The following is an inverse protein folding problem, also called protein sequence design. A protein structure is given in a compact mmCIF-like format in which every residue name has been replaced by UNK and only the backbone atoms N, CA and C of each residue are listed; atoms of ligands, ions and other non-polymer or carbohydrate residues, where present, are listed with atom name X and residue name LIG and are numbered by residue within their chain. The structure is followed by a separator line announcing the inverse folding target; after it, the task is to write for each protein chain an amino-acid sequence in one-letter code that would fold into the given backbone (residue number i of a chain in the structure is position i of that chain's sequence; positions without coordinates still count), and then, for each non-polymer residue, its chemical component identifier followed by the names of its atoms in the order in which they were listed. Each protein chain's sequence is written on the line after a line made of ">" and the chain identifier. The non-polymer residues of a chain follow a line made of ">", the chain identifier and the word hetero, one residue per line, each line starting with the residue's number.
data_IF_098756325456
#
_entry.id   IF_098756325456
#
_cell.length_a   1.000
_cell.length_b   1.000
_cell.length_c   1.000
_cell.angle_alpha   90.00
_cell.angle_beta   90.00
_cell.angle_gamma   90.00
#
_symmetry.space_group_name_H-M   'P 1'
#
loop_
_entity.id
_entity.type
_entity.pdbx_description
1 polymer ?
#
# COMPACT_ATOMS: atom_id res chain seq x y z
N UNK A 1 27.14 -36.43 -41.52
CA UNK A 1 25.88 -35.77 -41.64
C UNK A 1 25.87 -34.56 -40.83
N UNK A 2 26.06 -33.57 -41.78
CA UNK A 2 26.34 -31.99 -41.17
C UNK A 2 25.10 -31.46 -41.03
N UNK A 3 24.66 -31.06 -40.07
CA UNK A 3 22.92 -30.39 -39.62
C UNK A 3 23.42 -29.16 -40.15
N UNK A 4 22.90 -28.61 -41.10
CA UNK A 4 22.59 -27.26 -41.58
C UNK A 4 21.67 -26.23 -40.84
N UNK A 5 22.46 -25.22 -39.87
CA UNK A 5 21.96 -24.32 -38.94
C UNK A 5 21.03 -23.02 -39.66
N UNK A 6 20.75 -23.03 -40.81
CA UNK A 6 20.39 -21.76 -41.64
C UNK A 6 18.74 -22.13 -41.96
N UNK A 7 17.51 -22.88 -41.03
CA UNK A 7 16.44 -22.78 -40.92
C UNK A 7 15.91 -21.76 -40.37
N UNK A 8 15.00 -20.97 -40.90
CA UNK A 8 14.35 -19.58 -40.06
C UNK A 8 13.19 -20.20 -38.97
N UNK A 9 13.49 -20.00 -38.20
CA UNK A 9 12.00 -20.52 -36.80
C UNK A 9 10.51 -20.24 -37.44
N UNK A 10 9.50 -20.88 -37.25
CA UNK A 10 8.16 -20.87 -38.05
C UNK A 10 7.30 -19.54 -36.70
N UNK A 11 8.00 -18.83 -36.18
CA UNK A 11 7.46 -18.17 -35.52
C UNK A 11 7.53 -16.55 -36.55
N UNK A 12 8.56 -16.52 -37.14
CA UNK A 12 9.20 -14.94 -37.83
C UNK A 12 8.45 -14.28 -38.94
N UNK A 13 7.61 -15.33 -39.74
CA UNK A 13 6.42 -15.06 -41.20
C UNK A 13 5.24 -14.27 -39.98
N UNK A 14 5.17 -13.93 -38.94
CA UNK A 14 3.55 -13.18 -38.16
C UNK A 14 4.43 -12.21 -37.94
N UNK A 15 5.52 -11.33 -38.21
CA UNK A 15 5.35 -9.99 -37.79
C UNK A 15 5.14 -8.86 -38.81
N UNK A 16 3.54 -9.20 -38.39
CA UNK A 16 2.58 -7.90 -39.37
C UNK A 16 3.42 -6.94 -39.46
N UNK A 17 3.16 -6.46 -40.84
CA UNK A 17 3.99 -4.69 -40.71
C UNK A 17 3.62 -3.45 -39.80
N UNK A 18 4.85 -3.37 -39.12
CA UNK A 18 3.94 -2.05 -38.48
C UNK A 18 2.83 -1.53 -38.58
N UNK A 19 1.82 -1.38 -37.94
CA UNK A 19 0.40 -0.99 -38.14
C UNK A 19 1.24 0.17 -38.07
N UNK A 20 0.88 1.50 -38.84
CA UNK A 20 1.22 2.96 -38.89
C UNK A 20 0.02 3.52 -37.73
N UNK A 21 1.11 4.18 -36.78
CA UNK A 21 0.59 4.71 -35.78
C UNK A 21 -0.83 5.25 -35.71
N UNK A 22 -1.87 4.60 -35.08
CA UNK A 22 -3.13 5.36 -34.71
C UNK A 22 -3.13 6.31 -33.93
N UNK A 23 -3.28 7.17 -35.15
CA UNK A 23 -3.14 8.97 -34.64
C UNK A 23 -4.76 8.57 -34.06
N UNK A 24 -4.65 8.71 -32.76
CA UNK A 24 -5.67 8.61 -31.70
C UNK A 24 -5.64 10.82 -31.71
N UNK A 25 -5.99 11.36 -32.65
CA UNK A 25 -6.47 12.35 -32.69
C UNK A 25 -7.70 12.63 -31.64
N UNK A 26 -7.28 12.20 -30.15
CA UNK A 26 -8.05 13.00 -28.85
C UNK A 26 -8.12 14.49 -29.29
N UNK A 27 -9.26 15.32 -29.97
CA UNK A 27 -9.26 16.71 -29.33
C UNK A 27 -9.07 16.63 -28.31
N UNK A 28 -7.86 17.09 -28.28
CA UNK A 28 -7.53 17.73 -26.78
C UNK A 28 -8.37 19.30 -26.57
N UNK A 29 -9.89 18.69 -25.64
CA UNK A 29 -10.57 19.35 -25.16
C UNK A 29 -9.61 20.75 -23.99
N UNK A 30 -9.77 21.63 -24.67
CA UNK A 30 -9.38 22.88 -24.01
C UNK A 30 -9.06 22.50 -22.39
N UNK A 31 -8.16 22.90 -21.59
CA UNK A 31 -8.43 22.82 -20.07
C UNK A 31 -9.05 24.16 -19.44
N UNK A 32 -10.49 23.63 -19.50
CA UNK A 32 -11.55 24.76 -18.99
C UNK A 32 -10.64 25.06 -17.76
N UNK A 33 -10.20 26.04 -17.47
CA UNK A 33 -9.36 26.82 -16.46
C UNK A 33 -10.52 27.74 -15.39
N UNK A 34 -11.50 26.96 -14.83
CA UNK A 34 -12.35 27.58 -14.30
C UNK A 34 -11.81 28.35 -12.76
N UNK A 35 -11.25 29.44 -12.66
CA UNK A 35 -10.71 30.22 -11.46
C UNK A 35 -11.95 30.34 -10.85
N UNK A 36 -12.34 29.42 -9.58
CA UNK A 36 -13.27 29.40 -8.83
C UNK A 36 -12.41 30.67 -7.53
N UNK A 37 -13.04 32.05 -7.71
CA UNK A 37 -12.35 32.76 -6.89
C UNK A 37 -13.44 32.90 -5.29
N UNK A 38 -13.13 32.51 -4.27
CA UNK A 38 -13.83 32.08 -2.99
C UNK A 38 -13.32 33.23 -2.42
N UNK A 39 -14.13 34.10 -1.97
CA UNK A 39 -14.19 35.37 -1.23
C UNK A 39 -15.29 35.40 -0.23
N UNK A 40 -15.06 34.42 0.79
CA UNK A 40 -16.36 34.86 1.64
C UNK A 40 -16.40 35.48 3.05
N UNK A 41 -15.15 36.02 3.32
CA UNK A 41 -15.07 37.35 3.36
C UNK A 41 -15.67 38.30 2.82
N UNK A 42 -15.98 38.52 1.43
CA UNK A 42 -16.67 39.47 0.68
C UNK A 42 -18.12 39.27 0.83
N UNK A 43 -18.59 38.15 1.14
CA UNK A 43 -20.09 37.78 1.18
C UNK A 43 -21.10 38.55 2.26
N UNK A 44 -21.96 39.40 1.57
CA UNK A 44 -22.54 40.63 2.25
C UNK A 44 -23.49 40.08 3.47
N UNK A 45 -23.85 38.61 2.94
CA UNK A 45 -25.17 37.54 3.87
C UNK A 45 -23.92 36.66 5.16
N UNK A 46 -22.59 37.13 4.72
CA UNK A 46 -21.26 36.29 5.75
C UNK A 46 -21.70 37.03 6.80
N UNK A 47 -21.05 38.45 6.08
CA UNK A 47 -20.63 39.55 6.94
C UNK A 47 -22.06 40.27 8.21
N UNK A 48 -23.26 40.07 7.53
CA UNK A 48 -24.31 40.28 8.07
C UNK A 48 -24.37 39.64 9.38
N UNK A 49 -24.37 38.30 8.67
CA UNK A 49 -24.17 36.86 9.72
C UNK A 49 -23.73 36.97 10.86
N UNK A 50 -22.31 37.49 10.65
CA UNK A 50 -21.44 37.72 11.80
C UNK A 50 -21.73 38.89 12.74
N UNK A 51 -22.08 39.78 12.01
CA UNK A 51 -22.83 41.49 12.85
C UNK A 51 -23.62 41.01 13.77
N UNK A 52 -25.00 40.31 13.77
CA UNK A 52 -25.99 39.56 14.36
C UNK A 52 -25.42 38.75 15.12
N UNK A 53 -24.34 37.80 15.00
CA UNK A 53 -23.51 37.05 16.29
C UNK A 53 -22.92 37.95 17.07
N UNK A 54 -22.21 38.61 16.47
CA UNK A 54 -21.51 39.69 17.33
C UNK A 54 -22.54 40.48 18.60
N UNK A 55 -23.48 41.01 18.20
CA UNK A 55 -25.18 41.71 18.56
C UNK A 55 -25.37 40.31 19.71
N UNK A 56 -25.73 39.09 19.24
CA UNK A 56 -26.45 38.51 20.29
C UNK A 56 -25.06 37.86 21.02
N UNK A 57 -23.71 37.89 20.91
CA UNK A 57 -22.93 37.75 21.95
C UNK A 57 -22.72 38.77 22.95
N UNK A 58 -22.99 39.70 22.45
CA UNK A 58 -23.42 41.16 23.84
C UNK A 58 -24.42 40.96 24.39
N UNK A 59 -25.34 40.56 23.85
CA UNK A 59 -26.75 40.45 24.59
C UNK A 59 -26.76 39.30 25.61
N UNK A 60 -25.81 38.40 24.95
CA UNK A 60 -25.55 37.19 25.75
C UNK A 60 -24.60 37.30 27.20
N UNK A 61 -23.89 38.34 26.53
CA UNK A 61 -23.03 38.48 28.14
C UNK A 61 -23.25 39.32 28.84
N UNK A 62 -24.32 40.12 28.51
CA UNK A 62 -25.29 40.92 29.70
C UNK A 62 -26.35 40.29 30.26
N UNK A 63 -26.47 39.19 29.57
CA UNK A 63 -27.90 39.21 30.53
C UNK A 63 -27.38 38.09 32.11
N UNK A 64 -28.56 38.71 32.65
CA UNK A 64 -28.82 37.78 33.91
C UNK A 64 -30.00 37.12 33.93
N UNK A 65 -30.32 35.49 34.58
CA UNK A 65 -31.69 35.26 34.25
C UNK A 65 -31.74 35.04 35.61
N UNK A 66 -32.92 35.90 36.29
CA UNK A 66 -33.72 36.00 37.59
C UNK A 66 -35.22 35.91 37.83
N UNK A 67 -35.57 35.54 36.81
CA UNK A 67 -36.85 34.98 36.74
C UNK A 67 -37.51 34.15 35.25
N UNK A 68 -38.26 33.62 35.67
CA UNK A 68 -39.12 32.46 34.62
C UNK A 68 -39.02 33.31 33.01
N UNK A 69 -39.62 34.55 33.25
CA UNK A 69 -39.95 35.70 32.01
C UNK A 69 -37.96 35.37 31.54
N UNK A 70 -37.19 35.93 31.41
CA UNK A 70 -35.75 35.89 31.84
C UNK A 70 -35.45 34.35 30.96
N UNK A 71 -35.65 33.56 31.53
CA UNK A 71 -35.63 32.07 30.82
C UNK A 71 -36.16 32.02 29.54
N UNK A 72 -37.34 32.50 29.59
CA UNK A 72 -38.28 32.21 28.15
C UNK A 72 -37.74 33.02 27.21
N UNK A 73 -36.75 34.45 27.14
CA UNK A 73 -36.52 35.25 26.53
C UNK A 73 -35.10 35.06 26.21
N UNK A 74 -34.11 33.93 27.00
CA UNK A 74 -33.17 33.40 26.58
C UNK A 74 -33.50 32.16 25.80
N UNK A 75 -34.53 31.31 25.75
CA UNK A 75 -34.52 30.36 25.11
C UNK A 75 -34.96 30.99 23.66
N UNK A 76 -35.48 31.85 23.38
CA UNK A 76 -36.05 32.48 22.33
C UNK A 76 -35.24 32.75 21.74
N UNK A 77 -33.59 33.34 22.57
CA UNK A 77 -32.50 33.94 21.90
C UNK A 77 -31.97 32.78 21.17
N UNK A 78 -31.76 31.62 22.01
CA UNK A 78 -31.08 30.15 21.35
C UNK A 78 -31.38 29.63 20.42
N UNK A 79 -32.85 29.94 19.99
CA UNK A 79 -33.34 29.59 18.99
C UNK A 79 -33.04 30.52 17.99
N UNK A 80 -32.76 31.60 18.31
CA UNK A 80 -32.08 32.35 17.23
C UNK A 80 -31.10 31.99 16.81
N UNK A 81 -29.94 31.83 17.76
CA UNK A 81 -28.65 31.64 17.81
C UNK A 81 -28.27 30.35 16.82
N UNK A 82 -29.47 28.76 17.32
CA UNK A 82 -29.81 27.87 16.39
C UNK A 82 -29.92 28.47 14.92
N UNK A 83 -30.04 29.41 14.79
CA UNK A 83 -31.32 29.36 13.41
C UNK A 83 -29.45 30.08 12.77
N UNK A 84 -29.51 30.99 13.13
CA UNK A 84 -27.94 31.70 12.32
C UNK A 84 -26.57 30.62 11.98
N UNK A 85 -26.30 29.68 12.97
CA UNK A 85 -25.86 28.72 13.32
C UNK A 85 -25.52 27.75 12.06
N UNK A 86 -26.99 27.45 11.75
CA UNK A 86 -27.74 26.58 10.38
C UNK A 86 -26.94 27.88 9.44
N UNK A 87 -27.17 28.95 9.23
CA UNK A 87 -27.13 29.59 8.02
C UNK A 87 -25.75 29.77 7.56
N UNK A 88 -24.92 30.09 8.77
CA UNK A 88 -23.49 30.09 8.67
C UNK A 88 -22.75 28.56 7.88
N UNK A 89 -23.20 27.29 8.44
CA UNK A 89 -22.97 26.15 8.11
C UNK A 89 -23.40 26.14 6.75
N UNK A 90 -24.48 26.80 5.89
CA UNK A 90 -24.92 26.33 4.68
C UNK A 90 -24.68 27.34 3.66
N UNK A 91 -24.49 28.32 4.12
CA UNK A 91 -23.54 29.14 3.45
C UNK A 91 -22.24 28.37 3.19
N UNK A 92 -21.57 27.70 4.57
CA UNK A 92 -20.17 27.53 3.97
C UNK A 92 -19.92 26.06 3.51
N UNK A 93 -21.32 25.33 3.20
CA UNK A 93 -20.99 24.00 2.07
C UNK A 93 -21.29 24.76 0.93
N UNK A 94 -21.74 25.67 0.91
CA UNK A 94 -22.22 26.65 -0.98
C UNK A 94 -20.88 26.39 -1.48
N UNK A 95 -19.69 27.11 -0.44
CA UNK A 95 -18.34 27.29 -1.19
C UNK A 95 -17.65 25.77 -0.90
N UNK A 96 -17.80 25.20 -0.15
CA UNK A 96 -17.10 24.19 0.11
C UNK A 96 -17.23 22.77 -0.94
N UNK A 97 -18.63 22.71 -0.81
CA UNK A 97 -19.57 21.19 -1.64
C UNK A 97 -18.50 21.22 -3.26
N UNK A 98 -18.70 22.46 -3.77
CA UNK A 98 -18.30 22.08 -5.02
C UNK A 98 -16.99 22.05 -5.45
N UNK A 99 -16.14 22.45 -4.56
CA UNK A 99 -14.57 22.17 -4.24
C UNK A 99 -14.26 20.80 -3.88
N UNK A 100 -14.87 20.01 -2.62
CA UNK A 100 -14.74 18.99 -2.53
C UNK A 100 -15.35 18.08 -3.77
N UNK A 101 -16.47 18.24 -4.61
CA UNK A 101 -16.57 17.55 -5.51
C UNK A 101 -16.03 18.00 -6.69
N UNK A 102 -15.41 18.71 -6.92
CA UNK A 102 -13.93 18.81 -7.74
C UNK A 102 -12.74 17.80 -7.43
N UNK A 103 -12.12 18.17 -6.41
CA UNK A 103 -11.59 17.33 -5.42
C UNK A 103 -11.58 15.35 -6.05
N UNK A 104 -12.55 15.78 -5.45
CA UNK A 104 -13.29 13.99 -5.47
C UNK A 104 -12.88 13.74 -7.08
N UNK A 105 -13.82 14.69 -7.99
CA UNK A 105 -13.54 14.00 -9.68
C UNK A 105 -12.28 14.03 -9.79
N UNK A 106 -11.38 14.46 -9.45
CA UNK A 106 -9.96 14.87 -9.72
C UNK A 106 -8.42 13.14 -9.03
N UNK A 107 -9.14 12.88 -7.60
CA UNK A 107 -8.65 11.59 -7.13
C UNK A 107 -9.30 10.81 -7.98
N UNK A 108 -10.81 10.51 -8.29
CA UNK A 108 -11.17 9.19 -8.81
C UNK A 108 -10.57 9.39 -10.51
N UNK A 109 -10.36 10.56 -11.12
CA UNK A 109 -9.42 9.92 -12.26
C UNK A 109 -7.83 9.61 -12.22
N UNK A 110 -7.28 10.17 -11.83
CA UNK A 110 -6.08 9.87 -11.28
C UNK A 110 -5.97 8.36 -10.83
N UNK A 111 -7.27 8.03 -9.87
CA UNK A 111 -6.73 6.34 -9.45
C UNK A 111 -6.61 5.89 -10.65
N UNK A 112 -7.87 6.41 -11.56
CA UNK A 112 -8.22 5.33 -12.67
C UNK A 112 -7.09 5.52 -13.30
N UNK A 113 -6.35 6.77 -13.78
CA UNK A 113 -4.91 6.31 -14.15
C UNK A 113 -3.86 5.68 -13.77
N UNK A 114 -3.71 5.34 -12.67
CA UNK A 114 -2.82 4.95 -11.49
C UNK A 114 -3.25 3.32 -11.88
N UNK A 115 -4.37 2.56 -12.07
CA UNK A 115 -4.78 1.62 -11.69
C UNK A 115 -3.94 0.29 -12.32
N UNK A 116 -3.62 1.02 -13.83
CA UNK A 116 -2.98 0.20 -14.58
C UNK A 116 -1.35 0.00 -14.18
N UNK A 117 -0.85 0.86 -14.02
CA UNK A 117 0.39 0.55 -13.31
C UNK A 117 0.79 -0.03 -11.74
N UNK A 118 -0.53 -0.11 -11.08
CA UNK A 118 -0.56 -1.05 -9.78
C UNK A 118 -0.90 -1.92 -9.98
N UNK A 119 -1.43 -2.64 -11.37
CA UNK A 119 -1.95 -4.00 -12.11
C UNK A 119 -0.25 -4.41 -12.34
N UNK A 120 0.54 -3.36 -12.96
CA UNK A 120 1.61 -4.40 -13.88
C UNK A 120 2.39 -4.04 -12.63
N UNK A 121 2.59 -3.42 -11.22
CA UNK A 121 3.71 -3.73 -10.18
C UNK A 121 3.31 -4.79 -9.40
N UNK A 122 2.09 -5.11 -9.73
CA UNK A 122 1.29 -6.33 -8.87
C UNK A 122 1.85 -7.17 -9.35
N UNK A 123 1.54 -7.92 -10.39
CA UNK A 123 1.89 -8.63 -11.26
C UNK A 123 3.33 -8.71 -11.65
N UNK A 124 4.27 -8.01 -11.71
CA UNK A 124 5.70 -8.23 -12.06
C UNK A 124 6.53 -8.29 -10.06
N UNK A 125 6.03 -8.35 -9.28
CA UNK A 125 6.32 -8.31 -8.03
C UNK A 125 6.14 -9.86 -7.73
N UNK A 126 4.82 -10.74 -8.17
CA UNK A 126 4.15 -11.65 -8.31
C UNK A 126 5.19 -12.75 -9.08
N UNK A 127 5.55 -12.34 -9.82
CA UNK A 127 6.43 -13.10 -10.85
C UNK A 127 8.06 -13.56 -10.51
N UNK A 128 8.72 -11.99 -9.62
CA UNK A 128 10.06 -12.22 -9.26
C UNK A 128 9.69 -13.06 -7.79
N UNK A 129 8.68 -12.62 -7.01
CA UNK A 129 8.80 -13.52 -6.18
C UNK A 129 8.38 -15.04 -6.65
N UNK A 130 7.56 -15.43 -7.49
CA UNK A 130 7.73 -17.10 -8.01
C UNK A 130 9.11 -17.79 -8.72
N UNK A 131 9.66 -16.55 -9.15
CA UNK A 131 10.94 -16.99 -9.32
C UNK A 131 11.94 -17.29 -8.68
N UNK A 132 11.94 -16.14 -7.38
CA UNK A 132 12.94 -16.48 -6.36
C UNK A 132 12.62 -17.49 -5.97
N UNK A 133 11.50 -18.56 -5.48
CA UNK A 133 11.05 -19.53 -5.09
C UNK A 133 11.68 -20.61 -6.04
N UNK A 134 11.14 -20.44 -6.86
CA UNK A 134 12.10 -21.74 -7.91
C UNK A 134 12.98 -21.76 -7.79
N UNK A 135 13.95 -20.37 -7.90
CA UNK A 135 15.09 -20.78 -7.69
C UNK A 135 15.83 -21.87 -6.47
N UNK A 136 15.37 -21.22 -5.38
CA UNK A 136 15.10 -21.56 -4.22
C UNK A 136 15.28 -23.58 -3.80
N UNK A 137 13.87 -23.20 -4.51
CA UNK A 137 13.67 -24.97 -4.91
C UNK A 137 14.71 -25.57 -5.39
N UNK A 138 14.98 -25.05 -6.90
CA UNK A 138 16.27 -25.91 -7.51
C UNK A 138 17.59 -26.39 -6.50
N UNK A 139 18.02 -24.80 -5.68
CA UNK A 139 19.06 -24.96 -5.04
C UNK A 139 18.82 -25.88 -4.18
N UNK A 140 17.55 -26.40 -2.91
CA UNK A 140 17.37 -26.88 -2.65
C UNK A 140 17.43 -28.88 -2.51
N UNK A 141 17.41 -28.91 -3.95
CA UNK A 141 16.63 -30.05 -4.47
C UNK A 141 18.61 -30.25 -4.48
N UNK A 142 19.84 -29.63 -5.43
CA UNK A 142 20.76 -29.92 -5.59
C UNK A 142 21.86 -30.14 -4.10
N UNK A 143 21.64 -29.84 -2.93
CA UNK A 143 22.09 -29.69 -1.74
C UNK A 143 21.58 -31.17 -2.03
N UNK A 144 20.16 -31.26 -1.35
CA UNK A 144 19.95 -32.65 -0.79
C UNK A 144 20.46 -33.59 -1.78
N UNK A 145 19.93 -33.44 -2.81
CA UNK A 145 20.98 -34.56 -3.65
C UNK A 145 22.49 -34.54 -3.34
N UNK A 146 23.47 -33.64 -3.19
CA UNK A 146 25.05 -33.51 -2.92
C UNK A 146 24.82 -34.36 -1.47
N UNK A 147 24.23 -33.99 -0.88
CA UNK A 147 24.11 -34.52 0.84
C UNK A 147 23.90 -35.99 0.47
N UNK A 148 23.21 -36.45 -0.06
CA UNK A 148 22.56 -38.01 -0.52
C UNK A 148 23.68 -38.82 -0.79
N UNK A 149 24.15 -38.18 -2.18
CA UNK A 149 25.62 -38.71 -2.57
C UNK A 149 26.57 -38.63 -1.57
N UNK A 150 26.91 -38.16 -0.82
CA UNK A 150 28.05 -37.83 0.68
C UNK A 150 27.59 -38.42 1.68
N UNK A 151 26.27 -39.35 2.34
CA UNK A 151 26.16 -39.68 2.87
C UNK A 151 26.42 -41.68 2.45
N UNK A 152 25.71 -41.72 0.72
CA UNK A 152 25.64 -43.02 0.16
C UNK A 152 27.41 -43.20 0.19
N UNK A 153 28.39 -42.51 -0.42
CA UNK A 153 29.78 -42.66 -0.39
C UNK A 153 30.46 -42.83 0.59
N UNK A 154 29.87 -42.21 1.85
CA UNK A 154 30.73 -42.91 3.31
C UNK A 154 30.05 -44.20 3.78
N UNK A 155 29.05 -44.54 3.89
CA UNK A 155 28.52 -45.86 3.89
C UNK A 155 29.32 -47.02 2.94
N UNK A 156 29.46 -46.32 1.92
CA UNK A 156 30.08 -47.95 1.03
C UNK A 156 31.94 -47.72 1.57
N UNK A 157 32.46 -46.83 1.53
CA UNK A 157 33.89 -46.43 2.52
C UNK A 157 33.63 -47.22 3.74
N UNK A 158 32.48 -47.07 4.43
CA UNK A 158 32.70 -47.83 6.01
C UNK A 158 32.36 -49.95 5.78
N UNK A 159 31.66 -49.76 4.46
CA UNK A 159 31.16 -50.99 4.21
C UNK A 159 32.41 -51.54 3.60
N UNK A 160 33.26 -51.21 2.63
CA UNK A 160 34.49 -51.77 2.15
C UNK A 160 35.54 -51.86 2.76
N UNK A 161 35.67 -51.42 4.03
CA UNK A 161 36.35 -51.94 5.63
C UNK A 161 37.76 -51.56 4.88
N UNK A 162 38.10 -50.62 3.71
CA UNK A 162 39.33 -50.23 3.53
C UNK A 162 39.67 -48.94 3.88
N UNK A 163 38.71 -47.84 4.50
CA UNK A 163 38.93 -47.10 5.35
C UNK A 163 39.47 -45.21 4.48
N UNK A 164 39.65 -45.98 3.12
CA UNK A 164 40.14 -44.69 2.15
C UNK A 164 38.89 -44.27 1.36
N UNK A 165 38.04 -42.83 1.58
CA UNK A 165 37.07 -42.91 0.55
C UNK A 165 37.52 -43.01 -1.19
N UNK A 166 37.26 -43.73 -1.18
CA UNK A 166 38.13 -44.20 -2.95
C UNK A 166 37.60 -43.57 -3.87
N UNK A 167 36.65 -42.23 -3.85
CA UNK A 167 35.99 -41.70 -5.13
C UNK A 167 35.66 -40.10 -4.47
N UNK A 168 36.60 -39.27 -4.75
CA UNK A 168 36.11 -37.89 -4.57
C UNK A 168 34.63 -37.62 -5.36
N UNK A 169 33.43 -37.83 -4.45
CA UNK A 169 32.25 -37.47 -4.67
C UNK A 169 32.28 -35.64 -5.37
N UNK A 170 32.11 -36.01 -7.30
CA UNK A 170 31.74 -34.50 -7.65
C UNK A 170 30.64 -33.89 -7.72
N UNK A 171 30.56 -33.03 -7.19
CA UNK A 171 29.59 -32.44 -5.64
C UNK A 171 28.84 -31.81 -7.29
N UNK A 172 27.86 -31.71 -7.85
CA UNK A 172 27.35 -30.72 -8.46
C UNK A 172 27.18 -29.54 -7.83
N UNK A 173 27.39 -28.55 -8.46
CA UNK A 173 27.69 -27.24 -8.57
C UNK A 173 26.07 -26.38 -7.95
N UNK A 174 26.18 -25.79 -6.72
CA UNK A 174 25.01 -25.25 -6.37
C UNK A 174 24.85 -23.84 -6.78
N UNK A 175 23.92 -23.31 -7.35
CA UNK A 175 23.50 -22.06 -8.11
C UNK A 175 23.57 -21.04 -7.21
N UNK A 176 24.27 -20.15 -7.33
CA UNK A 176 24.28 -18.96 -6.25
C UNK A 176 23.60 -17.97 -6.73
N UNK A 177 22.60 -18.04 -6.05
CA UNK A 177 21.05 -16.91 -5.65
C UNK A 177 21.24 -15.73 -5.53
N UNK A 178 21.59 -14.35 -6.02
CA UNK A 178 21.11 -13.77 -5.48
C UNK A 178 20.18 -13.03 -4.77
N UNK A 179 20.53 -12.64 -3.23
CA UNK A 179 19.60 -11.99 -2.46
C UNK A 179 18.37 -10.76 -3.07
N UNK A 180 19.71 -10.14 -4.22
CA UNK A 180 18.95 -8.48 -4.75
C UNK A 180 19.25 -8.62 -5.89
N UNK A 181 18.44 -8.21 -6.96
CA UNK A 181 19.01 -8.69 -8.13
C UNK A 181 18.33 -7.00 -8.71
N UNK A 182 20.32 -6.46 -8.98
CA UNK A 182 20.24 -5.04 -9.36
C UNK A 182 19.73 -4.69 -10.96
N UNK A 183 18.54 -3.87 -11.05
CA UNK A 183 18.98 -3.35 -12.23
C UNK A 183 19.46 -2.09 -12.48
N UNK A 184 19.14 -1.72 -14.17
CA UNK A 184 20.02 -0.32 -14.30
C UNK A 184 19.24 1.03 -13.65
N UNK A 185 17.52 0.77 -13.36
CA UNK A 185 16.96 1.87 -12.70
C UNK A 185 16.85 1.42 -11.34
N UNK A 186 17.21 0.59 -10.47
CA UNK A 186 16.79 0.35 -9.24
C UNK A 186 17.11 -1.21 -8.97
N UNK A 187 16.86 -1.42 -7.29
CA UNK A 187 17.47 -2.96 -6.87
C UNK A 187 16.34 -3.19 -6.50
N UNK A 188 15.84 -4.38 -7.04
CA UNK A 188 14.89 -5.34 -6.08
C UNK A 188 15.42 -6.60 -5.28
N UNK A 189 14.82 -6.73 -3.96
CA UNK A 189 15.39 -7.62 -3.41
C UNK A 189 14.32 -8.20 -2.47
N UNK A 190 14.26 -9.45 -1.60
CA UNK A 190 13.13 -9.97 -0.88
C UNK A 190 13.72 -9.72 0.40
N UNK A 191 12.34 -9.18 1.05
CA UNK A 191 12.13 -9.18 2.37
C UNK A 191 11.01 -9.74 2.75
N UNK A 192 11.43 -9.89 4.48
CA UNK A 192 10.33 -10.48 5.09
C UNK A 192 9.89 -9.62 6.16
N UNK A 193 8.43 -9.45 5.83
CA UNK A 193 7.17 -8.57 6.41
C UNK A 193 6.30 -9.54 7.41
N UNK A 194 6.79 -8.96 8.95
CA UNK A 194 6.11 -9.36 9.87
C UNK A 194 4.60 -8.75 9.80
N UNK A 195 3.52 -10.33 9.53
CA UNK A 195 1.93 -10.06 10.01
C UNK A 195 1.32 -10.74 11.03
N UNK A 196 0.67 -10.81 11.81
CA UNK A 196 -0.08 -10.66 13.01
C UNK A 196 -1.41 -10.69 13.21
N UNK A 197 -1.77 -11.31 13.44
CA UNK A 197 -3.61 -11.60 14.01
C UNK A 197 -3.71 -11.87 15.12
N UNK A 198 -5.28 -11.01 15.79
CA UNK A 198 -5.47 -11.83 17.15
C UNK A 198 -6.07 -12.60 17.23
N UNK A 199 -5.83 -13.82 17.41
CA UNK A 199 -6.67 -15.28 18.00
C UNK A 199 -8.04 -14.85 18.69
N UNK A 200 -6.90 -14.42 19.93
CA UNK A 200 -7.83 -14.22 21.15
C UNK A 200 -7.59 -13.36 22.20
N UNK A 201 -8.59 -11.99 22.31
CA UNK A 201 -8.31 -11.01 22.83
C UNK A 201 -8.54 -11.18 24.34
N UNK A 202 -8.69 -12.46 24.89
CA UNK A 202 -8.83 -12.30 26.35
C UNK A 202 -7.02 -12.67 27.27
N UNK A 203 -6.53 -13.75 26.24
CA UNK A 203 -4.89 -13.96 26.47
C UNK A 203 -4.08 -13.19 26.30
N UNK A 204 -4.35 -11.32 25.48
CA UNK A 204 -3.79 -10.71 25.27
C UNK A 204 -3.31 -10.24 26.72
N UNK A 205 -1.69 -9.83 26.87
CA UNK A 205 -1.62 -9.07 28.31
C UNK A 205 -2.10 -7.63 28.45
N UNK A 206 -2.60 -7.21 29.60
CA UNK A 206 -3.36 -5.88 29.67
C UNK A 206 -2.61 -4.56 28.85
N UNK A 207 -1.40 -4.95 29.31
CA UNK A 207 -0.59 -3.78 28.44
C UNK A 207 -0.63 -3.92 26.88
N UNK A 208 -1.17 -4.65 26.56
CA UNK A 208 -1.30 -4.73 24.37
C UNK A 208 -3.05 -4.49 24.37
N UNK A 209 -4.08 -4.66 25.54
CA UNK A 209 -4.96 -5.10 25.12
C UNK A 209 -5.68 -3.39 25.11
N UNK A 210 -4.93 -2.10 24.80
CA UNK A 210 -5.23 -1.22 24.17
C UNK A 210 -4.14 -0.96 22.70
N UNK A 211 -4.69 -1.89 21.66
CA UNK A 211 -3.94 -2.57 20.35
C UNK A 211 -3.32 -1.36 20.02
N UNK A 212 -2.11 -0.87 20.35
CA UNK A 212 -0.81 -0.36 19.94
C UNK A 212 -0.18 -1.41 18.96
N UNK A 213 -0.53 -1.29 17.72
CA UNK A 213 -0.04 -2.05 17.10
C UNK A 213 1.52 -2.04 16.64
N UNK A 214 2.05 -0.62 17.07
CA UNK A 214 3.35 -0.52 17.34
C UNK A 214 3.88 -1.28 17.92
N UNK A 215 3.57 -1.29 19.39
CA UNK A 215 4.33 -1.88 20.24
C UNK A 215 4.52 -3.41 20.27
N UNK A 216 2.91 -3.88 20.08
CA UNK A 216 2.97 -5.78 19.12
C UNK A 216 4.19 -6.03 18.54
N UNK A 217 4.12 -5.18 17.02
CA UNK A 217 5.27 -4.97 16.19
C UNK A 217 6.96 -5.22 16.88
N UNK A 218 6.87 -4.34 17.40
CA UNK A 218 7.99 -4.04 17.76
C UNK A 218 8.40 -5.51 18.67
N UNK A 219 7.93 -5.82 19.41
CA UNK A 219 8.12 -7.26 20.28
C UNK A 219 8.31 -8.78 19.39
N UNK A 220 7.56 -8.44 18.32
CA UNK A 220 7.18 -9.58 17.50
C UNK A 220 8.50 -9.64 16.33
N UNK A 221 9.23 -8.71 15.97
CA UNK A 221 10.22 -8.29 15.40
C UNK A 221 11.25 -8.82 16.28
N UNK A 222 11.22 -8.38 17.69
CA UNK A 222 12.16 -8.55 18.50
C UNK A 222 12.53 -10.11 18.82
N UNK A 223 11.44 -11.38 18.42
CA UNK A 223 11.18 -12.53 18.43
C UNK A 223 10.55 -13.00 19.66
N UNK A 224 9.91 -11.95 20.36
CA UNK A 224 8.91 -12.41 21.32
C UNK A 224 7.59 -12.69 20.86
N UNK A 225 7.18 -13.84 21.60
CA UNK A 225 5.77 -13.96 21.44
C UNK A 225 4.83 -13.49 21.85
N UNK A 226 3.51 -12.78 21.63
CA UNK A 226 2.62 -12.16 22.49
C UNK A 226 1.66 -12.84 22.65
N UNK A 227 0.89 -13.53 23.56
CA UNK A 227 -0.06 -14.67 24.22
C UNK A 227 -1.41 -13.75 23.33
N UNK A 228 -1.80 -15.05 22.68
CA UNK A 228 -3.50 -14.85 22.05
C UNK A 228 -2.81 -13.83 20.39
N UNK A 229 -2.04 -13.83 20.27
CA UNK A 229 -1.90 -13.31 18.58
C UNK A 229 -1.11 -14.50 18.10
N UNK A 230 -1.18 -14.60 17.00
CA UNK A 230 -0.52 -15.31 15.76
C UNK A 230 0.23 -14.47 14.75
N UNK A 231 2.09 -14.76 14.84
CA UNK A 231 2.96 -13.72 13.74
C UNK A 231 2.75 -14.77 12.61
N UNK A 232 3.24 -14.62 11.46
CA UNK A 232 3.63 -15.42 10.76
C UNK A 232 4.91 -14.12 9.81
N UNK A 233 5.56 -14.90 9.22
CA UNK A 233 6.36 -14.30 8.16
C UNK A 233 6.14 -14.23 6.77
N UNK A 234 6.08 -12.72 5.88
CA UNK A 234 5.56 -13.34 4.50
C UNK A 234 6.73 -12.58 4.22
N UNK A 235 7.02 -13.43 2.89
CA UNK A 235 7.67 -12.57 1.85
C UNK A 235 7.45 -11.88 0.52
N UNK A 236 8.34 -10.93 0.45
CA UNK A 236 7.65 -9.78 -0.10
C UNK A 236 8.68 -9.33 -1.41
N UNK A 237 8.60 -8.70 -2.28
CA UNK A 237 9.39 -7.79 -3.22
C UNK A 237 9.54 -6.80 -2.86
N UNK A 238 10.79 -5.64 -1.73
CA UNK A 238 11.53 -4.79 -1.60
C UNK A 238 11.83 -4.34 -3.21
N UNK A 239 11.22 -2.70 -4.00
CA UNK A 239 11.76 -2.05 -5.09
C UNK A 239 12.82 -0.69 -3.83
N UNK A 240 13.57 -0.63 -4.43
CA UNK A 240 14.50 0.78 -4.58
C UNK A 240 15.08 1.43 -5.22
N UNK A 241 14.42 2.53 -5.87
CA UNK A 241 14.89 3.47 -6.41
C UNK A 241 16.61 4.03 -6.67
N UNK A 242 17.17 4.30 -7.19
CA UNK A 242 18.19 5.48 -7.13
C UNK A 242 17.73 6.46 -7.23
#
# INVERSE_FOLDING_TARGET
>A
MTLNINNPMPWEEDRQSPQPPVELRGEAGEPITALIRVSPDADAVLRDLFSQGVCLNNLATGRIIASQESAKDAADDLAVIAKFKKAVEEKGKEYTDPINAHLKAVRETVKGLLAPFEAADLINRQKLLAYHQEEERKRREIEEINRLREEAARREAELSGTGEISESVSQLPVPFVAKNVRGSLGTAGTSKIWKWECVDQAQVPEQFKVLDAGRIRKVIEAGGGVPGIKAWQEETIRVTTK
#
